data_IF_876010983648
#
_entry.id   IF_876010983648
#
_cell.length_a   1.000
_cell.length_b   1.000
_cell.length_c   1.000
_cell.angle_alpha   90.00
_cell.angle_beta   90.00
_cell.angle_gamma   90.00
#
_symmetry.space_group_name_H-M   'P 1'
#
loop_
_entity.id
_entity.type
_entity.pdbx_description
1 polymer ?
#
# COMPACT_ATOMS: atom_id res chain seq x y z
N UNK A 1 38.15 -11.84 -4.65
CA UNK A 1 36.98 -13.00 -4.25
C UNK A 1 36.55 -12.12 -2.52
N UNK A 2 35.32 -12.28 -2.50
CA UNK A 2 34.42 -11.97 -1.23
C UNK A 2 34.02 -13.07 -0.43
N UNK A 3 34.40 -13.33 1.03
CA UNK A 3 34.13 -14.69 1.49
C UNK A 3 32.42 -14.18 2.00
N UNK A 4 31.99 -15.67 2.05
CA UNK A 4 30.19 -15.75 2.20
C UNK A 4 30.17 -14.99 3.39
N UNK A 5 30.90 -14.85 4.44
CA UNK A 5 30.88 -14.15 6.14
C UNK A 5 30.63 -12.58 5.75
N UNK A 6 31.51 -12.44 4.97
CA UNK A 6 31.47 -10.72 4.61
C UNK A 6 30.11 -10.18 3.75
N UNK A 7 29.92 -11.16 2.79
CA UNK A 7 28.39 -10.92 1.96
C UNK A 7 27.14 -10.79 3.16
N UNK A 8 27.30 -11.80 3.55
CA UNK A 8 26.12 -11.80 5.13
C UNK A 8 26.30 -11.04 5.69
N UNK A 9 27.35 -10.18 6.38
CA UNK A 9 27.52 -9.22 7.14
C UNK A 9 26.83 -8.18 6.49
N UNK A 10 27.26 -7.84 5.00
CA UNK A 10 26.71 -6.65 4.38
C UNK A 10 24.81 -6.67 4.40
N UNK A 11 24.73 -8.18 4.35
CA UNK A 11 23.39 -7.93 3.91
C UNK A 11 22.40 -8.12 5.28
N UNK A 12 23.13 -8.14 6.79
CA UNK A 12 22.98 -7.87 8.24
C UNK A 12 22.76 -6.97 8.19
N UNK A 13 23.57 -5.98 8.02
CA UNK A 13 24.03 -4.41 7.94
C UNK A 13 22.81 -3.60 7.19
N UNK A 14 22.24 -3.77 5.89
CA UNK A 14 21.19 -3.19 5.12
C UNK A 14 20.03 -3.76 5.86
N UNK A 15 19.65 -5.05 6.55
CA UNK A 15 18.32 -5.56 7.18
C UNK A 15 18.05 -4.71 8.37
N UNK A 16 19.36 -4.30 9.41
CA UNK A 16 19.65 -3.73 10.51
C UNK A 16 19.33 -2.02 9.78
N UNK A 17 19.45 -1.42 8.61
CA UNK A 17 19.29 -0.04 8.47
C UNK A 17 17.44 0.31 8.06
N UNK A 18 17.15 -1.30 7.74
CA UNK A 18 15.40 -0.81 7.85
C UNK A 18 15.09 -1.24 9.04
N UNK A 19 15.47 -1.59 10.79
CA UNK A 19 14.72 -1.82 12.01
C UNK A 19 14.19 -0.47 12.06
N UNK A 20 12.78 -0.67 12.18
CA UNK A 20 11.99 0.75 12.53
C UNK A 20 12.22 0.79 14.56
N UNK A 21 11.50 1.81 14.86
CA UNK A 21 11.59 1.36 16.55
C UNK A 21 9.87 1.57 16.42
N UNK A 22 9.79 0.52 17.73
CA UNK A 22 8.81 0.25 18.25
C UNK A 22 7.67 0.98 18.60
N UNK A 23 8.12 2.39 19.04
CA UNK A 23 7.08 3.36 18.72
C UNK A 23 6.32 3.70 17.37
N UNK A 24 7.41 3.88 16.93
CA UNK A 24 6.63 3.96 15.17
C UNK A 24 6.18 2.57 14.63
N UNK A 25 6.30 1.33 15.16
CA UNK A 25 5.36 0.09 14.72
C UNK A 25 3.86 0.31 14.94
N UNK A 26 3.95 0.68 15.96
CA UNK A 26 2.56 1.24 17.13
C UNK A 26 1.87 2.35 16.07
N UNK A 27 2.15 3.14 16.19
CA UNK A 27 1.99 4.43 15.70
C UNK A 27 1.06 4.19 13.99
N UNK A 28 2.36 3.32 13.25
CA UNK A 28 2.08 3.56 11.65
C UNK A 28 0.95 2.72 11.68
N UNK A 29 0.46 1.60 12.39
CA UNK A 29 -0.63 0.80 12.39
C UNK A 29 -1.75 1.45 12.59
N UNK A 30 -1.73 2.14 13.75
CA UNK A 30 -3.21 2.81 13.83
C UNK A 30 -3.12 4.22 13.24
N UNK A 31 -2.48 4.45 12.46
CA UNK A 31 -2.57 5.65 11.29
C UNK A 31 -2.91 4.89 10.12
N UNK A 32 -2.93 3.79 9.69
CA UNK A 32 -3.27 3.83 8.38
C UNK A 32 -4.35 2.68 8.58
N UNK A 33 -5.08 2.42 9.54
CA UNK A 33 -6.19 1.65 9.96
C UNK A 33 -7.45 2.69 9.88
N UNK A 34 -6.68 4.42 10.69
CA UNK A 34 -7.55 5.49 10.80
C UNK A 34 -7.66 6.26 9.14
N UNK A 35 -6.72 6.01 8.42
CA UNK A 35 -7.00 6.81 7.13
C UNK A 35 -7.21 5.53 6.06
N UNK A 36 -7.33 4.28 6.63
CA UNK A 36 -8.11 3.36 5.76
C UNK A 36 -9.37 3.75 5.64
N UNK A 37 -10.13 3.94 7.68
CA UNK A 37 -11.74 4.31 7.62
C UNK A 37 -12.04 5.25 7.15
N UNK A 38 -11.47 6.23 6.63
CA UNK A 38 -11.35 7.77 6.29
C UNK A 38 -11.76 7.84 4.75
N UNK A 39 -10.91 6.62 3.89
CA UNK A 39 -11.10 6.52 2.88
C UNK A 39 -12.47 5.45 2.27
N UNK A 40 -12.68 4.80 3.13
CA UNK A 40 -13.66 3.91 3.39
C UNK A 40 -15.37 4.49 2.89
N UNK A 41 -15.13 5.63 3.69
CA UNK A 41 -16.17 6.75 3.36
C UNK A 41 -16.55 7.37 2.14
N UNK A 42 -15.63 7.94 1.68
CA UNK A 42 -15.29 8.30 0.19
C UNK A 42 -15.57 7.11 -0.44
N UNK A 43 -15.14 5.89 -0.61
CA UNK A 43 -15.12 5.42 -1.43
C UNK A 43 -16.67 4.77 -1.47
N UNK A 44 -17.45 4.49 -0.66
CA UNK A 44 -18.49 3.98 -0.20
C UNK A 44 -19.73 4.74 -1.24
N UNK A 45 -19.72 6.12 -0.54
CA UNK A 45 -20.13 7.44 -1.51
C UNK A 45 -19.91 7.00 -3.01
N UNK A 46 -18.37 6.69 -3.24
CA UNK A 46 -18.39 6.43 -5.29
C UNK A 46 -19.16 4.70 -5.40
N UNK A 47 -19.40 4.25 -4.53
CA UNK A 47 -19.65 2.70 -4.97
C UNK A 47 -21.31 2.97 -5.16
N UNK A 48 -21.79 3.57 -4.50
CA UNK A 48 -23.14 3.98 -4.40
C UNK A 48 -23.47 5.02 -5.43
N UNK A 49 -23.09 5.42 -5.89
CA UNK A 49 -23.07 6.33 -6.89
C UNK A 49 -23.02 5.87 -8.14
N UNK A 50 -21.91 4.84 -8.39
CA UNK A 50 -21.69 4.10 -9.55
C UNK A 50 -22.57 3.23 -9.56
N UNK A 51 -23.19 2.28 -8.88
CA UNK A 51 -24.20 1.35 -8.59
C UNK A 51 -25.33 2.06 -8.86
N UNK A 52 -25.85 3.57 -8.31
CA UNK A 52 -26.95 4.29 -8.73
C UNK A 52 -27.39 4.36 -10.44
N UNK A 53 -25.78 4.86 -11.11
CA UNK A 53 -25.61 5.02 -12.61
C UNK A 53 -25.90 3.54 -13.33
N UNK A 54 -25.31 2.89 -12.88
CA UNK A 54 -25.87 1.62 -13.29
C UNK A 54 -27.15 1.26 -13.18
N UNK A 55 -27.72 0.98 -12.70
CA UNK A 55 -29.34 1.13 -12.20
C UNK A 55 -30.25 1.96 -13.14
N UNK A 56 -29.59 3.31 -12.78
CA UNK A 56 -30.61 4.40 -14.16
C UNK A 56 -30.34 3.80 -15.51
N UNK A 57 -28.70 3.19 -16.00
CA UNK A 57 -28.94 2.56 -18.04
C UNK A 57 -29.54 1.72 -17.61
N UNK A 58 -29.76 0.67 -16.61
CA UNK A 58 -30.81 -0.57 -17.00
C UNK A 58 -32.32 0.00 -17.19
N UNK A 59 -32.80 0.98 -16.25
CA UNK A 59 -34.19 1.82 -16.63
C UNK A 59 -34.07 2.12 -17.82
N UNK A 60 -33.15 2.85 -18.52
CA UNK A 60 -32.93 2.98 -19.98
C UNK A 60 -32.87 2.26 -20.77
N UNK A 61 -32.46 0.83 -20.74
CA UNK A 61 -32.65 -0.06 -21.67
C UNK A 61 -33.64 -0.77 -21.28
N UNK A 62 -34.39 -0.65 -20.34
CA UNK A 62 -36.03 -0.88 -20.16
C UNK A 62 -36.87 -0.38 -20.93
N UNK A 63 -36.86 0.85 -20.59
CA UNK A 63 -37.58 2.23 -20.82
C UNK A 63 -37.55 1.74 -22.87
N UNK A 64 -36.39 1.64 -23.14
CA UNK A 64 -36.25 1.44 -24.58
C UNK A 64 -36.72 0.45 -25.56
N UNK A 65 -36.73 -0.84 -24.37
CA UNK A 65 -37.73 -1.83 -25.28
C UNK A 65 -38.67 -1.86 -25.28
N UNK A 66 -39.27 -1.18 -24.13
CA UNK A 66 -40.97 -0.65 -24.16
C UNK A 66 -41.47 -0.45 -25.02
N UNK A 67 -40.50 1.47 -25.14
CA UNK A 67 -41.07 2.49 -26.56
C UNK A 67 -41.10 1.14 -28.05
N UNK A 68 -39.97 0.40 -27.94
CA UNK A 68 -40.01 -0.78 -29.37
C UNK A 68 -41.00 -1.77 -29.56
N UNK A 69 -41.10 -1.92 -27.96
CA UNK A 69 -42.99 -2.77 -28.29
C UNK A 69 -44.28 -2.41 -28.38
N UNK A 70 -44.14 -1.04 -27.80
CA UNK A 70 -45.08 0.08 -28.63
C UNK A 70 -44.90 0.69 -29.97
N UNK A 71 -44.42 0.20 -30.77
CA UNK A 71 -44.09 0.81 -32.16
C UNK A 71 -43.59 2.71 -32.17
N UNK A 72 -42.97 2.86 -30.90
CA UNK A 72 -42.67 4.17 -31.05
C UNK A 72 -41.94 4.97 -31.57
N UNK A 73 -40.65 3.56 -31.83
CA UNK A 73 -39.39 3.82 -32.47
C UNK A 73 -39.01 2.53 -33.39
N UNK A 74 -38.25 3.33 -34.39
CA UNK A 74 -37.78 2.10 -35.45
C UNK A 74 -37.06 1.76 -35.18
N UNK A 75 -36.62 0.63 -36.09
CA UNK A 75 -35.99 -0.79 -35.55
C UNK A 75 -34.31 -0.43 -35.66
N UNK A 76 -33.95 0.85 -36.57
CA UNK A 76 -33.29 1.38 -36.92
C UNK A 76 -32.51 2.28 -35.74
N UNK A 77 -33.84 3.44 -34.81
CA UNK A 77 -33.68 4.40 -33.93
C UNK A 77 -33.05 3.36 -32.82
N UNK A 78 -33.73 1.72 -32.24
CA UNK A 78 -33.55 1.23 -31.24
C UNK A 78 -32.25 0.47 -31.39
N UNK A 79 -31.85 0.27 -32.52
CA UNK A 79 -30.44 -0.67 -32.34
C UNK A 79 -29.38 0.37 -32.12
N UNK A 80 -29.31 1.42 -33.13
CA UNK A 80 -28.25 2.46 -32.63
C UNK A 80 -28.73 3.17 -31.04
N UNK A 81 -29.54 3.35 -30.28
CA UNK A 81 -29.39 3.69 -28.89
C UNK A 81 -29.34 2.56 -28.31
N UNK A 82 -29.36 1.17 -28.34
CA UNK A 82 -29.38 -0.22 -27.80
C UNK A 82 -27.88 -0.17 -27.27
N UNK A 83 -27.03 0.09 -28.91
CA UNK A 83 -24.97 0.16 -28.89
C UNK A 83 -24.83 1.08 -27.62
N UNK A 84 -25.01 2.12 -27.67
CA UNK A 84 -24.82 3.14 -26.71
C UNK A 84 -25.39 2.88 -25.64
N UNK A 85 -26.25 2.03 -24.91
CA UNK A 85 -26.54 1.62 -23.77
C UNK A 85 -25.65 0.62 -23.29
N UNK A 86 -25.76 -0.19 -23.91
CA UNK A 86 -24.83 -1.64 -23.69
C UNK A 86 -23.44 -1.13 -23.69
N UNK A 87 -22.98 -0.60 -24.11
CA UNK A 87 -21.22 0.33 -24.01
C UNK A 87 -21.42 0.35 -22.76
N UNK A 88 -22.28 1.53 -22.57
CA UNK A 88 -22.37 2.34 -21.00
C UNK A 88 -22.48 1.00 -20.21
N UNK A 89 -23.55 0.80 -20.19
CA UNK A 89 -23.28 -1.03 -19.10
C UNK A 89 -22.23 -1.74 -18.86
N UNK A 90 -21.74 -1.91 -20.18
CA UNK A 90 -20.13 -2.79 -19.68
C UNK A 90 -19.13 -1.49 -19.11
N UNK A 91 -19.32 -0.51 -19.56
CA UNK A 91 -18.41 0.11 -18.39
C UNK A 91 -18.50 0.55 -17.28
N UNK A 92 -19.45 0.52 -17.09
CA UNK A 92 -19.81 0.80 -15.68
C UNK A 92 -19.54 -0.23 -14.38
N UNK A 93 -19.73 -1.76 -15.24
CA UNK A 93 -19.34 -2.94 -15.09
C UNK A 93 -18.38 -3.22 -14.54
N UNK A 94 -17.48 -2.83 -15.61
CA UNK A 94 -15.95 -2.84 -15.27
C UNK A 94 -15.70 -2.01 -14.39
N UNK A 95 -15.98 -0.50 -14.16
CA UNK A 95 -15.65 0.16 -13.46
C UNK A 95 -16.08 -0.08 -11.16
N UNK A 96 -16.93 -0.75 -11.28
CA UNK A 96 -17.73 -1.81 -10.12
C UNK A 96 -16.70 -2.67 -9.71
N UNK A 97 -16.36 -3.78 -10.88
CA UNK A 97 -15.55 -4.63 -10.39
C UNK A 97 -14.10 -4.20 -9.53
N UNK A 98 -13.41 -2.78 -10.66
CA UNK A 98 -12.67 -2.34 -10.42
C UNK A 98 -11.75 -1.59 -9.04
N UNK A 99 -13.56 -1.14 -7.90
CA UNK A 99 -13.23 -0.43 -7.14
C UNK A 99 -13.53 -1.35 -5.59
N UNK A 100 -14.72 -3.08 -6.05
CA UNK A 100 -14.61 -3.93 -4.77
C UNK A 100 -13.76 -4.23 -4.73
N UNK A 101 -12.22 -4.97 -5.57
CA UNK A 101 -11.50 -5.64 -4.95
C UNK A 101 -9.79 -4.81 -4.44
N UNK A 102 -10.24 -3.22 -3.84
CA UNK A 102 -8.85 -2.57 -3.79
C UNK A 102 -8.78 -2.58 -2.28
N UNK A 103 -9.53 -2.72 -1.80
CA UNK A 103 -9.65 -2.36 0.03
C UNK A 103 -8.54 -3.34 0.55
N UNK A 104 -9.26 -4.38 1.02
CA UNK A 104 -8.76 -5.76 1.70
C UNK A 104 -7.48 -5.73 1.62
N UNK A 105 -7.05 -5.76 0.42
CA UNK A 105 -5.23 -6.53 0.04
C UNK A 105 -4.30 -5.43 0.82
N UNK A 106 -4.72 -4.02 0.57
CA UNK A 106 -3.48 -3.03 0.90
C UNK A 106 -3.12 -3.00 2.51
N UNK A 107 -4.26 -3.20 3.29
CA UNK A 107 -3.78 -2.93 4.80
C UNK A 107 -2.58 -3.99 4.82
N UNK A 108 -3.19 -5.78 4.52
CA UNK A 108 -2.85 -6.97 4.84
C UNK A 108 -1.28 -6.28 4.16
N UNK A 109 -0.66 -6.44 3.28
CA UNK A 109 0.12 -5.52 2.67
C UNK A 109 0.98 -4.93 3.43
N UNK A 110 0.31 -4.03 4.22
CA UNK A 110 1.15 -3.07 4.73
C UNK A 110 1.79 -3.32 6.59
N UNK A 111 0.92 -3.91 6.81
CA UNK A 111 1.36 -5.04 8.38
C UNK A 111 2.57 -5.69 7.55
N UNK A 112 2.07 -6.67 6.36
CA UNK A 112 3.45 -7.70 6.17
C UNK A 112 4.82 -7.19 5.83
N UNK A 113 4.96 -5.51 5.20
CA UNK A 113 6.32 -5.12 5.16
C UNK A 113 6.93 -4.74 6.66
N UNK A 114 5.83 -4.70 7.43
CA UNK A 114 6.10 -3.93 8.79
C UNK A 114 6.95 -4.97 9.16
N UNK A 115 5.93 -6.18 9.41
CA UNK A 115 6.78 -7.19 10.13
C UNK A 115 7.69 -7.59 9.28
N UNK A 116 8.20 -7.50 7.87
CA UNK A 116 9.56 -8.02 7.54
C UNK A 116 10.38 -6.75 8.00
N UNK A 117 10.10 -5.45 8.21
CA UNK A 117 11.36 -4.65 8.50
C UNK A 117 11.17 -5.13 10.19
N UNK A 118 10.75 -5.55 10.96
CA UNK A 118 11.05 -5.48 12.05
C UNK A 118 11.52 -6.81 13.05
N UNK A 119 11.54 -7.59 11.99
CA UNK A 119 11.87 -9.36 11.98
C UNK A 119 12.92 -9.78 10.80
N UNK A 120 13.19 -9.16 9.93
CA UNK A 120 13.99 -9.41 8.53
C UNK A 120 15.59 -9.71 9.22
N UNK A 121 16.02 -9.17 9.69
CA UNK A 121 17.45 -9.07 9.77
C UNK A 121 17.67 -10.56 11.27
N UNK A 122 16.49 -10.73 12.26
CA UNK A 122 16.79 -11.48 13.18
C UNK A 122 16.45 -13.20 12.14
N UNK A 123 15.61 -12.92 11.60
CA UNK A 123 14.76 -14.18 10.42
C UNK A 123 16.56 -14.66 9.51
N UNK A 124 17.14 -13.52 9.38
CA UNK A 124 18.08 -14.21 7.96
C UNK A 124 19.74 -14.35 8.87
N UNK A 125 19.70 -13.94 10.10
CA UNK A 125 20.88 -14.45 10.90
C UNK A 125 20.32 -15.80 11.79
N UNK A 126 19.41 -16.11 11.99
CA UNK A 126 18.91 -17.72 12.76
C UNK A 126 18.26 -18.39 11.31
N UNK A 127 18.27 -17.85 10.09
CA UNK A 127 17.30 -18.69 9.07
C UNK A 127 18.26 -19.90 8.44
N UNK A 128 17.81 -20.63 7.54
CA UNK A 128 18.87 -21.13 6.90
C UNK A 128 18.75 -20.55 5.86
N UNK A 129 19.41 -21.52 4.61
CA UNK A 129 19.78 -20.77 2.93
C UNK A 129 18.48 -20.65 2.17
N UNK A 130 17.59 -21.73 2.32
CA UNK A 130 16.26 -21.19 1.49
C UNK A 130 15.80 -19.63 2.40
N UNK A 131 15.34 -19.39 3.86
CA UNK A 131 14.89 -18.61 4.39
C UNK A 131 16.13 -17.40 3.59
N UNK A 132 17.09 -17.18 3.85
CA UNK A 132 18.11 -16.01 3.18
C UNK A 132 17.97 -15.99 2.39
N UNK A 133 17.77 -16.71 1.09
CA UNK A 133 17.38 -16.64 -0.19
C UNK A 133 16.10 -15.81 -0.23
N UNK A 134 14.97 -15.86 0.31
CA UNK A 134 13.68 -15.49 0.06
C UNK A 134 13.61 -14.38 0.37
N UNK A 135 14.25 -13.62 2.10
CA UNK A 135 14.50 -12.66 2.48
C UNK A 135 15.49 -11.49 1.38
N UNK A 136 16.49 -12.54 0.90
CA UNK A 136 17.20 -11.42 0.15
C UNK A 136 15.86 -11.14 -1.49
N UNK A 137 15.50 -11.93 -1.98
CA UNK A 137 14.65 -11.56 -3.01
C UNK A 137 13.33 -10.47 -2.61
N UNK A 138 13.05 -10.49 -1.29
CA UNK A 138 12.11 -9.58 -0.95
C UNK A 138 12.95 -8.46 -0.46
N UNK A 139 13.70 -8.36 -0.44
CA UNK A 139 14.88 -6.81 -0.09
C UNK A 139 14.71 -6.27 -0.80
N UNK A 140 14.86 -6.66 -2.61
CA UNK A 140 14.83 -5.91 -3.48
C UNK A 140 15.49 -6.82 -5.10
N UNK A 141 15.80 -5.87 -6.19
CA UNK A 141 16.40 -6.16 -7.15
C UNK A 141 17.35 -6.13 -7.55
N UNK A 142 18.36 -6.19 -8.68
CA UNK A 142 19.00 -5.72 -8.60
C UNK A 142 20.62 -5.93 -8.01
N UNK A 143 20.77 -6.94 -7.57
CA UNK A 143 22.09 -7.73 -6.52
C UNK A 143 22.98 -7.81 -7.49
N UNK A 144 23.79 -7.01 -7.34
CA UNK A 144 24.82 -6.25 -8.12
C UNK A 144 26.38 -6.24 -6.66
N UNK A 145 27.39 -6.62 -6.95
CA UNK A 145 28.76 -7.15 -6.41
C UNK A 145 29.91 -6.37 -7.21
N UNK A 146 30.15 -5.11 -6.99
CA UNK A 146 31.04 -4.21 -7.37
C UNK A 146 32.01 -3.99 -6.19
N UNK A 147 33.21 -4.50 -6.68
CA UNK A 147 34.51 -3.96 -5.64
C UNK A 147 34.50 -4.12 -4.36
N UNK A 148 33.25 -5.50 -4.14
CA UNK A 148 33.63 -6.38 -3.04
C UNK A 148 32.23 -5.43 -2.07
N UNK A 149 31.25 -4.78 -2.71
CA UNK A 149 30.31 -4.43 -2.13
C UNK A 149 29.00 -4.87 -2.55
N UNK A 150 27.94 -4.93 -2.18
CA UNK A 150 26.64 -5.16 -2.58
C UNK A 150 25.87 -4.28 -2.42
N UNK A 151 25.43 -4.01 -3.94
CA UNK A 151 24.83 -3.16 -4.16
C UNK A 151 23.01 -3.58 -4.66
N UNK A 152 22.05 -2.82 -3.78
CA UNK A 152 20.92 -3.76 -4.14
C UNK A 152 20.04 -2.26 -4.53
N UNK A 153 19.17 -2.34 -5.30
CA UNK A 153 17.88 -1.87 -5.51
C UNK A 153 16.45 -2.47 -4.71
N UNK A 154 16.75 -1.94 -3.13
CA UNK A 154 15.18 -2.04 -2.18
C UNK A 154 14.33 -1.71 -2.92
N UNK A 155 12.95 -2.52 -2.44
CA UNK A 155 12.15 -2.56 -3.05
C UNK A 155 11.37 -0.75 -2.12
N UNK A 156 10.48 -0.37 -3.22
CA UNK A 156 10.14 0.98 -2.81
C UNK A 156 9.53 1.61 -1.35
N UNK A 157 8.88 0.24 -1.07
CA UNK A 157 7.96 0.39 0.28
C UNK A 157 8.86 0.38 1.65
N UNK A 158 10.21 -0.27 1.32
CA UNK A 158 11.44 -0.52 2.17
C UNK A 158 11.82 0.98 2.39
N UNK A 159 12.46 1.62 1.80
CA UNK A 159 12.81 3.20 1.35
C UNK A 159 12.49 3.91 2.95
N UNK A 160 11.04 3.99 2.83
CA UNK A 160 10.36 5.08 4.17
C UNK A 160 10.80 4.32 5.16
N UNK A 161 10.99 3.24 5.76
CA UNK A 161 11.53 2.51 7.02
C UNK A 161 13.26 2.72 7.01
N UNK A 162 13.32 2.83 5.85
CA UNK A 162 15.21 3.07 6.25
C UNK A 162 15.52 5.00 6.08
N UNK A 163 14.33 5.29 5.90
CA UNK A 163 14.53 7.04 6.72
C UNK A 163 13.79 6.80 7.85
N UNK A 164 13.03 6.67 8.40
CA UNK A 164 13.14 6.40 10.13
C UNK A 164 13.89 5.61 10.79
N UNK A 165 14.50 5.07 10.35
CA UNK A 165 15.49 3.89 10.69
C UNK A 165 16.74 5.04 11.22
N UNK A 166 17.15 5.97 10.00
CA UNK A 166 18.50 6.91 10.09
C UNK A 166 17.61 8.47 10.68
N UNK A 167 16.90 8.08 10.64
CA UNK A 167 15.67 9.76 11.28
C UNK A 167 16.47 9.52 12.91
N UNK A 168 15.99 8.67 13.28
CA UNK A 168 16.10 8.35 15.01
C UNK A 168 17.39 8.52 15.42
N UNK A 169 18.21 8.14 14.56
CA UNK A 169 20.05 8.87 15.06
C UNK A 169 20.62 10.18 14.82
N UNK A 170 19.84 11.30 14.17
CA UNK A 170 20.56 12.13 14.43
C UNK A 170 19.68 12.91 15.57
N UNK A 171 20.69 12.77 16.77
CA UNK A 171 19.89 13.70 17.93
C UNK A 171 21.28 14.73 17.93
N UNK A 172 20.70 15.90 16.94
CA UNK A 172 21.86 17.01 16.50
C UNK A 172 20.83 18.27 16.29
N UNK A 173 20.33 18.78 16.75
CA UNK A 173 19.81 20.85 16.75
C UNK A 173 18.74 20.68 15.05
N UNK A 174 17.58 20.85 15.90
CA UNK A 174 16.69 21.27 14.66
C UNK A 174 16.29 22.82 16.18
N UNK A 175 16.36 23.98 15.46
CA UNK A 175 15.54 25.34 16.45
C UNK A 175 14.51 24.68 17.02
N UNK A 176 13.98 23.92 17.79
CA UNK A 176 12.54 24.04 18.39
C UNK A 176 12.77 24.70 19.81
N UNK A 177 11.91 26.23 20.03
CA UNK A 177 11.81 26.37 21.45
C UNK A 177 11.12 24.70 22.42
N UNK A 178 11.84 24.26 23.33
CA UNK A 178 11.64 24.05 24.30
C UNK A 178 10.15 24.87 25.08
N UNK A 179 9.10 24.14 25.16
CA UNK A 179 7.69 24.33 25.85
C UNK A 179 7.16 25.63 25.13
N UNK A 180 6.19 25.01 24.23
CA UNK A 180 5.00 25.59 24.71
C UNK A 180 3.97 24.65 25.23
N UNK A 181 3.23 25.22 25.74
CA UNK A 181 1.88 24.56 26.84
C UNK A 181 0.96 23.70 26.45
N UNK A 182 1.11 22.69 26.80
CA UNK A 182 0.43 21.99 26.02
C UNK A 182 -0.91 22.05 26.59
N UNK A 183 -1.90 22.37 25.50
CA UNK A 183 -2.98 23.01 25.73
C UNK A 183 -3.81 21.55 25.38
N UNK A 184 -4.23 20.81 26.71
CA UNK A 184 -5.11 19.81 27.04
C UNK A 184 -6.35 19.88 25.74
N UNK A 185 -6.46 19.66 24.51
CA UNK A 185 -7.67 19.56 23.79
C UNK A 185 -7.42 18.48 23.31
N UNK A 186 -8.04 17.38 23.82
CA UNK A 186 -8.60 16.03 23.03
C UNK A 186 -9.05 16.37 22.16
N UNK A 187 -8.27 16.09 20.89
CA UNK A 187 -8.31 15.22 19.38
C UNK A 187 -7.29 15.61 18.76
N UNK A 188 -7.52 14.79 17.97
CA UNK A 188 -6.77 14.21 16.73
C UNK A 188 -5.51 13.32 17.10
N UNK A 189 -5.60 12.05 16.76
CA UNK A 189 -4.69 10.97 16.18
C UNK A 189 -3.17 11.42 15.65
N UNK A 190 -2.93 13.07 15.49
CA UNK A 190 -1.82 13.79 14.54
C UNK A 190 -1.16 14.12 15.48
N UNK A 191 -1.61 14.50 16.81
CA UNK A 191 -1.07 15.52 17.92
C UNK A 191 0.35 15.41 18.70
N UNK A 192 1.06 14.31 18.45
CA UNK A 192 2.37 13.99 18.62
C UNK A 192 3.63 13.21 17.90
N UNK A 193 2.73 13.08 16.46
CA UNK A 193 3.59 12.44 15.28
C UNK A 193 5.14 13.45 14.78
N UNK A 194 5.56 12.43 15.29
CA UNK A 194 7.30 13.48 14.63
C UNK A 194 7.10 13.82 12.71
N UNK A 195 7.55 15.02 12.70
CA UNK A 195 6.99 15.68 10.95
C UNK A 195 7.59 14.29 9.69
N UNK A 196 8.70 13.58 10.32
CA UNK A 196 9.32 12.68 9.36
C UNK A 196 8.55 11.60 9.38
N UNK A 197 7.88 11.30 10.34
CA UNK A 197 7.32 9.77 10.52
C UNK A 197 5.88 10.13 9.97
N UNK A 198 4.94 11.07 9.49
CA UNK A 198 4.10 11.68 8.74
C UNK A 198 4.45 11.77 7.42
N UNK A 199 5.54 12.18 6.88
CA UNK A 199 6.51 11.74 5.31
C UNK A 199 6.45 10.45 4.95
N UNK A 200 7.41 9.81 6.00
CA UNK A 200 7.53 8.77 5.53
C UNK A 200 6.59 7.66 5.38
N UNK A 201 5.58 7.74 6.14
CA UNK A 201 4.12 6.89 6.34
C UNK A 201 3.27 7.02 5.25
N UNK A 202 3.05 8.47 4.31
CA UNK A 202 2.24 8.70 3.31
C UNK A 202 3.30 8.00 2.52
N UNK A 203 4.19 8.16 2.29
CA UNK A 203 5.24 7.31 1.15
C UNK A 203 5.08 5.93 0.89
N UNK A 204 5.04 5.57 1.91
CA UNK A 204 4.83 4.31 1.95
C UNK A 204 3.70 3.83 1.83
N UNK A 205 2.62 4.40 2.52
CA UNK A 205 0.95 3.97 1.72
C UNK A 205 1.21 4.16 0.18
N UNK A 206 1.50 4.91 -0.12
CA UNK A 206 1.04 5.13 -1.79
C UNK A 206 2.39 4.27 -2.09
N UNK A 207 3.12 3.38 -2.05
CA UNK A 207 4.12 2.81 -2.80
C UNK A 207 3.74 1.22 -2.76
N UNK A 208 2.62 1.13 -1.53
CA UNK A 208 1.67 -0.17 -1.52
C UNK A 208 0.53 0.26 -2.52
N UNK A 209 0.11 1.07 -2.54
CA UNK A 209 -1.07 1.04 -3.39
C UNK A 209 -0.91 1.34 -4.68
N UNK A 210 0.25 1.61 -4.94
CA UNK A 210 0.80 2.03 -6.74
C UNK A 210 1.48 0.10 -6.94
N UNK A 211 1.76 -0.36 -6.09
CA UNK A 211 2.48 -2.23 -6.49
C UNK A 211 1.65 -2.74 -7.36
N UNK A 212 2.37 -3.18 -8.25
CA UNK A 212 1.31 -4.09 -9.14
C UNK A 212 2.18 -5.51 -9.25
N UNK A 213 1.42 -6.27 -9.30
CA UNK A 213 2.13 -7.96 -9.80
C UNK A 213 2.33 -8.05 -8.42
N UNK A 214 3.08 -9.44 -8.19
CA UNK A 214 2.82 -10.45 -7.44
C UNK A 214 3.82 -9.78 -5.60
N UNK A 215 2.93 -10.17 -4.74
CA UNK A 215 3.44 -9.55 -3.74
C UNK A 215 4.60 -10.16 -3.26
N UNK A 216 5.82 -9.64 -2.91
CA UNK A 216 7.31 -10.68 -2.02
C UNK A 216 6.69 -10.74 -0.59
N UNK A 217 6.31 -9.54 0.12
CA UNK A 217 5.81 -9.57 1.65
C UNK A 217 5.63 -10.39 2.06
N UNK A 218 4.62 -11.74 2.04
CA UNK A 218 3.71 -12.81 1.91
C UNK A 218 4.52 -13.56 2.75
N UNK A 219 5.91 -13.55 2.61
CA UNK A 219 6.84 -14.85 2.99
C UNK A 219 6.86 -14.92 4.42
N UNK A 220 6.91 -13.41 4.92
CA UNK A 220 6.76 -13.27 6.60
C UNK A 220 4.87 -13.94 6.84
N UNK A 221 4.47 -14.45 6.65
CA UNK A 221 3.07 -15.32 6.69
C UNK A 221 4.24 -16.47 7.53
N UNK A 222 5.27 -17.17 6.75
CA UNK A 222 6.06 -18.68 7.27
C UNK A 222 6.69 -18.11 8.20
N UNK A 223 6.87 -16.93 8.70
CA UNK A 223 7.72 -16.42 9.96
C UNK A 223 7.76 -16.61 11.00
N UNK A 224 5.98 -16.80 11.31
CA UNK A 224 4.88 -17.12 12.66
C UNK A 224 5.20 -18.97 12.60
N UNK A 225 5.94 -19.43 13.74
CA UNK A 225 5.95 -20.84 14.18
C UNK A 225 6.40 -20.45 15.70
#
# INVERSE_FOLDING_TARGET
MIEIKDLEQQIADILGDLRIPPEFDEWAMDWLKTENHKEADSRDDILKNQQQEYQECLKKIDNLIDMRAGNEITEQQFKDKKSKLVQEKIKLQELLKDTDKRVDDWLERAEEVLIFAKNAKLAFENGNLQRKREILNTLGSNLLLIDRKLRINLENCLLPMKKISLGSGNKKSGFEPLDLPCNKRKNTALGGARPVWLSAIREFRTAIKEHRGYWKFKIVRKWQV
#
